data_IF_678313969916
#
_entry.id   IF_678313969916
#
_cell.length_a   1.000
_cell.length_b   1.000
_cell.length_c   1.000
_cell.angle_alpha   90.00
_cell.angle_beta   90.00
_cell.angle_gamma   90.00
#
_symmetry.space_group_name_H-M   'P 1'
#
loop_
_entity.id
_entity.type
_entity.pdbx_description
1 polymer ?
#
# COMPACT_ATOMS: atom_id res chain seq x y z
N UNK A 1 -6.69 -15.27 -9.22
CA UNK A 1 -6.20 -13.39 -9.23
C UNK A 1 -5.96 -13.54 -10.77
N UNK A 2 -6.85 -12.22 -10.98
CA UNK A 2 -6.62 -11.91 -12.40
C UNK A 2 -6.14 -10.30 -11.70
N UNK A 3 -5.32 -9.85 -12.87
CA UNK A 3 -4.84 -8.23 -12.52
C UNK A 3 -4.22 -7.63 -13.76
N UNK A 4 -5.26 -6.61 -14.22
CA UNK A 4 -4.83 -6.16 -15.33
C UNK A 4 -4.65 -4.21 -14.49
N UNK A 5 -3.97 -3.80 -15.53
CA UNK A 5 -2.96 -2.84 -15.75
C UNK A 5 -3.24 -1.72 -16.53
N UNK A 6 -4.07 -0.63 -16.16
CA UNK A 6 -4.13 0.30 -16.89
C UNK A 6 -3.59 1.43 -16.69
N UNK A 7 -2.95 2.03 -17.97
CA UNK A 7 -2.01 3.20 -18.47
C UNK A 7 -2.89 4.33 -18.41
N UNK A 8 -3.03 5.55 -16.89
CA UNK A 8 -3.76 6.28 -16.95
C UNK A 8 -2.97 7.60 -17.84
N UNK A 9 -1.66 7.77 -16.94
CA UNK A 9 -0.18 9.11 -17.27
C UNK A 9 0.93 8.47 -17.25
N UNK A 10 1.94 9.10 -17.90
CA UNK A 10 3.56 8.40 -17.61
C UNK A 10 3.68 8.19 -16.67
N UNK A 11 3.00 8.40 -15.06
CA UNK A 11 3.68 8.04 -14.00
C UNK A 11 2.68 7.88 -13.51
N UNK A 12 1.18 7.39 -13.31
CA UNK A 12 0.37 6.85 -12.80
C UNK A 12 -0.65 5.52 -13.64
N UNK A 13 -0.69 4.76 -13.31
CA UNK A 13 -1.10 3.38 -13.29
C UNK A 13 -2.35 2.89 -12.59
N UNK A 14 -3.46 2.32 -13.19
CA UNK A 14 -4.83 1.63 -12.52
C UNK A 14 -4.28 0.35 -12.75
N UNK A 15 -5.03 -0.34 -11.46
CA UNK A 15 -4.53 -1.88 -11.70
C UNK A 15 -5.96 -1.93 -11.25
N UNK A 16 -6.57 -3.52 -11.88
CA UNK A 16 -7.83 -3.32 -11.63
C UNK A 16 -7.42 -5.30 -11.11
N UNK A 17 -7.74 -5.49 -9.71
CA UNK A 17 -7.86 -6.60 -8.98
C UNK A 17 -8.71 -7.37 -9.11
N UNK A 18 -8.98 -8.33 -9.79
CA UNK A 18 -10.12 -9.63 -9.75
C UNK A 18 -9.48 -10.87 -8.37
N UNK A 19 -9.92 -10.87 -7.18
CA UNK A 19 -10.11 -12.06 -6.38
C UNK A 19 -11.27 -12.78 -6.83
N UNK A 20 -10.97 -14.28 -6.76
CA UNK A 20 -11.94 -15.03 -6.81
C UNK A 20 -12.66 -15.66 -5.74
N UNK A 21 -13.76 -15.59 -5.66
CA UNK A 21 -14.67 -15.89 -4.80
C UNK A 21 -14.67 -16.70 -3.75
N UNK A 22 -13.43 -17.68 -4.12
CA UNK A 22 -13.23 -18.87 -3.23
C UNK A 22 -12.13 -18.70 -2.01
N UNK A 23 -11.44 -17.58 -2.57
CA UNK A 23 -10.43 -16.89 -1.50
C UNK A 23 -10.90 -16.00 -0.81
N UNK A 24 -11.78 -15.10 -1.26
CA UNK A 24 -12.77 -14.56 -0.37
C UNK A 24 -13.44 -15.49 0.89
N UNK A 25 -14.24 -16.77 0.33
CA UNK A 25 -14.63 -16.91 1.43
C UNK A 25 -14.09 -18.00 2.37
N UNK A 26 -12.76 -18.01 1.97
CA UNK A 26 -11.56 -18.85 2.21
C UNK A 26 -11.16 -18.12 3.52
N UNK A 27 -10.89 -16.79 3.07
CA UNK A 27 -10.47 -15.42 4.07
C UNK A 27 -11.39 -15.42 5.19
N UNK A 28 -12.81 -15.51 4.65
CA UNK A 28 -13.84 -15.22 5.84
C UNK A 28 -14.03 -16.27 6.62
N UNK A 29 -14.03 -17.52 6.07
CA UNK A 29 -13.90 -18.29 7.12
C UNK A 29 -12.92 -18.67 8.28
N UNK A 30 -11.63 -17.95 7.52
CA UNK A 30 -10.43 -17.84 8.60
C UNK A 30 -10.72 -16.92 9.76
N UNK A 31 -10.91 -15.87 8.90
CA UNK A 31 -11.74 -14.74 10.07
C UNK A 31 -12.74 -15.01 11.11
N UNK A 32 -13.89 -15.48 10.85
CA UNK A 32 -14.63 -16.41 11.76
C UNK A 32 -14.00 -17.16 12.35
N UNK A 33 -13.25 -17.82 12.16
CA UNK A 33 -13.01 -18.76 12.86
C UNK A 33 -11.87 -18.44 13.81
N UNK A 34 -11.21 -17.41 13.77
CA UNK A 34 -10.34 -16.29 14.84
C UNK A 34 -11.14 -15.65 15.89
N UNK A 35 -12.09 -15.20 15.25
CA UNK A 35 -13.11 -14.48 15.99
C UNK A 35 -13.81 -14.98 16.76
N UNK A 36 -14.65 -16.46 16.58
CA UNK A 36 -14.98 -17.51 17.60
C UNK A 36 -14.21 -18.12 18.65
N UNK A 37 -12.91 -17.49 18.66
CA UNK A 37 -11.88 -18.22 19.84
C UNK A 37 -11.63 -16.64 20.52
N UNK A 38 -12.25 -15.85 20.22
CA UNK A 38 -11.94 -14.38 20.97
C UNK A 38 -13.63 -13.41 21.27
N UNK A 39 -14.36 -14.08 20.65
CA UNK A 39 -15.65 -13.13 21.11
C UNK A 39 -16.63 -14.34 22.04
N UNK A 40 -16.93 -12.92 23.17
CA UNK A 40 -17.51 -13.00 24.44
C UNK A 40 -18.92 -12.68 23.81
N UNK A 41 -19.88 -13.89 23.51
CA UNK A 41 -21.13 -13.99 22.91
C UNK A 41 -21.67 -14.63 23.94
N UNK A 42 -23.17 -13.69 24.54
CA UNK A 42 -23.76 -14.19 25.75
C UNK A 42 -24.94 -15.30 25.13
N UNK A 43 -24.91 -16.11 26.47
CA UNK A 43 -25.38 -17.42 25.89
C UNK A 43 -24.80 -18.51 25.60
N UNK A 44 -23.51 -18.32 25.05
CA UNK A 44 -22.44 -19.16 24.22
C UNK A 44 -20.93 -18.96 25.36
N UNK A 45 -20.45 -20.77 25.47
CA UNK A 45 -19.35 -20.55 25.98
C UNK A 45 -18.19 -19.85 25.06
N UNK A 46 -17.10 -19.37 25.43
CA UNK A 46 -16.57 -18.61 24.08
C UNK A 46 -15.54 -20.15 23.29
N UNK A 47 -15.61 -19.96 21.93
CA UNK A 47 -15.10 -20.81 20.98
C UNK A 47 -16.53 -21.31 20.53
N UNK A 48 -17.34 -21.38 21.44
CA UNK A 48 -18.30 -22.42 20.82
C UNK A 48 -19.95 -22.10 20.14
N UNK A 49 -19.73 -20.50 19.86
CA UNK A 49 -20.68 -19.70 19.28
C UNK A 49 -20.43 -20.15 18.12
N UNK A 50 -21.82 -20.33 17.07
CA UNK A 50 -22.67 -20.87 15.72
C UNK A 50 -21.90 -19.75 15.19
N UNK A 51 -22.02 -20.00 13.84
CA UNK A 51 -21.21 -19.25 13.02
C UNK A 51 -22.27 -18.07 12.52
N UNK A 52 -23.76 -18.58 12.29
CA UNK A 52 -24.61 -17.89 11.98
C UNK A 52 -24.85 -16.56 13.07
N UNK A 53 -24.45 -16.92 14.26
CA UNK A 53 -24.93 -15.83 15.49
C UNK A 53 -23.28 -14.64 15.05
N UNK A 54 -22.46 -15.35 15.14
CA UNK A 54 -21.04 -14.45 15.09
C UNK A 54 -21.32 -13.79 13.75
N UNK A 55 -22.08 -14.38 12.39
CA UNK A 55 -22.37 -13.18 11.38
C UNK A 55 -23.37 -12.16 11.66
N UNK A 56 -24.42 -12.55 12.40
CA UNK A 56 -25.44 -11.72 12.77
C UNK A 56 -24.97 -10.38 13.49
N UNK A 57 -24.14 -10.60 14.34
CA UNK A 57 -23.23 -9.46 15.21
C UNK A 57 -22.22 -8.81 14.48
N UNK A 58 -21.40 -9.36 13.89
CA UNK A 58 -19.81 -8.99 13.76
C UNK A 58 -19.77 -9.11 12.26
N UNK A 59 -20.81 -9.35 11.01
CA UNK A 59 -20.21 -9.12 9.95
C UNK A 59 -19.82 -8.06 8.89
N UNK A 60 -20.44 -6.76 9.51
CA UNK A 60 -19.59 -5.60 9.18
C UNK A 60 -18.28 -5.69 9.60
N UNK A 61 -17.71 -5.73 10.59
CA UNK A 61 -16.27 -5.99 11.45
C UNK A 61 -15.32 -6.88 10.35
N UNK A 62 -16.19 -7.69 10.43
CA UNK A 62 -15.60 -9.26 9.59
C UNK A 62 -15.02 -8.65 8.64
N UNK A 63 -16.31 -8.08 7.88
CA UNK A 63 -16.06 -7.88 6.47
C UNK A 63 -15.10 -6.88 5.91
N UNK A 64 -15.11 -5.21 6.80
CA UNK A 64 -14.33 -4.26 6.59
C UNK A 64 -12.74 -4.89 6.89
N UNK A 65 -12.03 -5.76 7.92
CA UNK A 65 -11.07 -6.59 8.18
C UNK A 65 -10.50 -7.53 7.41
N UNK A 66 -11.64 -8.24 6.57
CA UNK A 66 -11.49 -9.40 5.58
C UNK A 66 -10.72 -8.03 4.23
N UNK A 67 -11.66 -7.50 4.13
CA UNK A 67 -11.37 -6.95 2.69
C UNK A 67 -10.37 -5.66 2.65
N UNK A 68 -9.82 -4.99 3.74
CA UNK A 68 -8.87 -4.85 4.10
C UNK A 68 -7.63 -5.89 3.80
N UNK A 69 -7.68 -6.63 4.08
CA UNK A 69 -6.93 -7.66 4.68
C UNK A 69 -6.14 -8.27 3.26
N UNK A 70 -7.27 -8.67 2.53
CA UNK A 70 -7.40 -9.08 0.87
C UNK A 70 -6.66 -7.70 -0.03
N UNK A 71 -7.10 -6.85 0.23
CA UNK A 71 -6.16 -5.78 -0.80
C UNK A 71 -4.90 -5.94 -0.24
N UNK A 72 -4.37 -5.59 0.79
CA UNK A 72 -3.12 -5.87 1.14
C UNK A 72 -2.45 -6.75 0.67
N UNK A 73 -3.04 -8.08 0.58
CA UNK A 73 -2.25 -9.14 0.11
C UNK A 73 -2.02 -9.37 -1.30
N UNK A 74 -3.37 -8.71 -1.63
CA UNK A 74 -3.29 -9.35 -3.50
C UNK A 74 -2.75 -8.15 -4.10
N UNK A 75 -2.72 -6.72 -3.42
CA UNK A 75 -1.94 -5.56 -4.21
C UNK A 75 0.07 -6.02 -4.07
N UNK A 76 0.23 -6.53 -2.47
CA UNK A 76 1.72 -6.99 -2.68
C UNK A 76 1.86 -8.42 -3.82
N UNK A 77 1.00 -9.09 -3.97
CA UNK A 77 1.04 -10.01 -5.28
C UNK A 77 1.13 -9.72 -6.47
N UNK A 78 0.07 -8.54 -6.60
CA UNK A 78 0.38 -7.73 -7.87
C UNK A 78 1.18 -6.86 -8.50
N UNK A 79 2.14 -6.38 -7.15
CA UNK A 79 2.86 -5.74 -7.54
C UNK A 79 4.30 -6.96 -7.27
N UNK A 80 4.53 -7.75 -6.69
CA UNK A 80 5.63 -8.90 -7.37
C UNK A 80 5.28 -9.54 -8.73
N UNK A 81 4.39 -9.69 -8.73
CA UNK A 81 4.02 -10.13 -10.70
C UNK A 81 4.35 -9.28 -11.29
N UNK A 82 4.13 -8.30 -11.57
CA UNK A 82 4.35 -7.09 -12.44
C UNK A 82 5.90 -6.34 -12.21
N UNK A 83 6.52 -6.59 -11.73
CA UNK A 83 7.67 -6.03 -11.25
C UNK A 83 7.44 -4.47 -11.11
N UNK A 84 6.29 -3.85 -10.53
CA UNK A 84 6.26 -2.39 -10.89
C UNK A 84 7.41 -1.89 -9.38
N UNK A 85 8.21 -0.61 -9.60
CA UNK A 85 8.49 0.33 -8.78
C UNK A 85 7.38 1.40 -8.51
N UNK A 86 6.44 1.04 -7.59
CA UNK A 86 5.67 1.83 -7.27
C UNK A 86 6.21 2.80 -6.34
N UNK A 87 6.22 4.16 -6.09
CA UNK A 87 6.20 5.34 -5.42
C UNK A 87 5.22 5.77 -4.53
N UNK A 88 5.18 5.82 -3.48
CA UNK A 88 4.14 6.20 -2.35
C UNK A 88 2.94 5.65 -2.01
N UNK A 89 1.73 5.38 -1.56
CA UNK A 89 1.12 5.20 -1.15
C UNK A 89 -0.32 4.89 -2.20
N UNK A 90 -0.68 3.60 -2.69
CA UNK A 90 -1.70 3.37 -3.54
C UNK A 90 -2.51 4.04 -3.16
N UNK A 91 -3.43 4.92 -3.98
CA UNK A 91 -5.13 5.12 -3.90
C UNK A 91 -5.55 3.70 -3.56
N UNK A 92 -6.80 3.46 -2.93
CA UNK A 92 -7.91 2.61 -3.44
C UNK A 92 -8.95 3.13 -3.24
N UNK A 93 -9.82 2.93 -4.16
CA UNK A 93 -11.18 2.89 -4.21
C UNK A 93 -12.19 1.32 -3.84
N UNK A 94 -12.10 1.26 -2.53
CA UNK A 94 -12.47 -0.77 -2.09
C UNK A 94 -14.05 -0.72 -2.10
N UNK A 95 -14.87 -1.47 -3.05
CA UNK A 95 -16.42 -1.48 -3.43
C UNK A 95 -16.40 -2.39 -2.10
N UNK A 96 -17.54 -2.78 -1.65
CA UNK A 96 -18.40 -3.22 -0.20
C UNK A 96 -18.08 -4.88 -0.78
N UNK A 97 -18.01 -5.23 0.32
CA UNK A 97 -17.05 -6.94 -0.08
C UNK A 97 -18.60 -7.62 0.65
N UNK A 98 -19.06 -8.50 -0.87
CA UNK A 98 -20.14 -9.19 -0.80
C UNK A 98 -19.56 -10.61 -0.65
N UNK A 99 -20.06 -11.60 0.61
CA UNK A 99 -19.53 -12.71 0.37
C UNK A 99 -19.39 -14.03 -0.34
N UNK A 100 -20.51 -13.67 -1.43
CA UNK A 100 -20.79 -14.62 -2.53
C UNK A 100 -20.11 -14.01 -4.05
N UNK A 101 -19.59 -12.93 -3.84
CA UNK A 101 -19.08 -12.96 -4.97
C UNK A 101 -17.22 -12.37 -5.38
N UNK A 102 -17.22 -12.26 -6.76
CA UNK A 102 -15.46 -12.25 -6.56
C UNK A 102 -15.57 -10.94 -6.51
N UNK A 103 -13.95 -10.48 -5.90
CA UNK A 103 -13.89 -9.28 -4.95
C UNK A 103 -13.04 -8.46 -6.13
N UNK A 104 -13.72 -7.13 -6.64
CA UNK A 104 -12.91 -6.73 -7.48
C UNK A 104 -12.26 -5.23 -6.84
N UNK A 105 -11.21 -4.58 -6.71
CA UNK A 105 -10.87 -3.47 -6.62
C UNK A 105 -10.16 -2.72 -7.55
N UNK A 106 -10.33 -1.39 -7.66
CA UNK A 106 -9.23 -0.26 -8.32
C UNK A 106 -8.28 0.04 -7.39
N UNK A 107 -6.81 0.16 -7.79
CA UNK A 107 -5.69 0.55 -6.71
C UNK A 107 -5.48 1.73 -8.36
N UNK A 108 -4.86 2.81 -7.86
CA UNK A 108 -4.29 3.64 -8.56
C UNK A 108 -2.75 3.98 -7.83
N UNK A 109 -2.20 3.77 -8.34
CA UNK A 109 -0.46 3.99 -7.78
C UNK A 109 0.24 4.97 -9.12
N UNK A 110 1.19 5.36 -8.58
CA UNK A 110 2.27 6.36 -9.22
C UNK A 110 3.57 5.45 -9.36
N UNK A 111 4.06 5.28 -10.60
CA UNK A 111 5.45 4.62 -10.98
C UNK A 111 6.42 5.38 -10.86
N UNK A 112 7.50 5.42 -10.78
CA UNK A 112 8.93 6.00 -11.55
C UNK A 112 9.01 6.14 -12.83
N UNK A 113 9.13 7.55 -13.25
CA UNK A 113 9.09 7.72 -14.72
C UNK A 113 10.46 6.96 -15.31
N UNK A 114 10.22 7.02 -16.10
CA UNK A 114 11.74 6.76 -16.62
C UNK A 114 12.41 7.01 -17.41
N UNK A 115 13.36 8.20 -16.68
CA UNK A 115 14.39 9.14 -16.91
C UNK A 115 15.10 8.86 -17.86
N UNK A 116 15.11 9.12 -19.42
CA UNK A 116 16.39 8.38 -20.20
C UNK A 116 17.62 9.58 -19.15
N UNK A 117 18.51 8.89 -19.90
CA UNK A 117 20.40 9.53 -20.04
C UNK A 117 19.95 11.19 -20.34
N UNK A 118 20.31 12.25 -19.48
CA UNK A 118 20.19 13.61 -20.10
C UNK A 118 21.80 13.57 -20.09
N UNK A 119 22.19 14.10 -21.36
CA UNK A 119 23.22 14.68 -22.04
C UNK A 119 23.43 16.01 -20.55
N UNK A 120 24.76 15.33 -20.26
CA UNK A 120 25.31 16.90 -19.39
C UNK A 120 26.38 17.36 -20.05
N UNK A 121 26.73 16.96 -21.05
CA UNK A 121 27.44 17.85 -22.24
C UNK A 121 27.63 19.18 -22.55
N UNK A 122 27.50 20.26 -21.59
CA UNK A 122 27.34 21.21 -21.46
C UNK A 122 27.21 22.27 -20.08
N UNK A 123 26.97 21.55 -19.26
CA UNK A 123 26.62 22.44 -17.86
C UNK A 123 27.64 22.86 -17.47
N UNK A 124 28.13 24.80 -17.47
CA UNK A 124 29.60 25.14 -17.00
C UNK A 124 29.12 25.21 -15.72
N UNK A 125 29.41 24.10 -14.97
CA UNK A 125 29.52 24.75 -13.57
C UNK A 125 31.29 25.39 -12.76
N UNK A 126 30.71 26.75 -12.37
CA UNK A 126 31.23 27.59 -11.89
C UNK A 126 31.74 27.35 -10.46
N UNK A 127 33.33 26.38 -10.51
CA UNK A 127 33.89 26.11 -9.21
C UNK A 127 33.97 27.17 -8.70
N UNK A 128 33.67 27.97 -7.45
CA UNK A 128 34.27 28.94 -7.07
C UNK A 128 35.25 28.24 -5.87
N UNK A 129 36.47 28.22 -6.17
CA UNK A 129 37.59 28.03 -5.34
C UNK A 129 37.85 29.26 -4.04
N UNK A 130 37.64 29.40 -2.84
CA UNK A 130 37.82 29.83 -2.00
C UNK A 130 39.32 30.11 -1.50
N UNK A 131 40.46 30.42 -1.55
CA UNK A 131 41.79 29.98 -1.24
C UNK A 131 41.82 31.28 0.40
N UNK A 132 41.12 30.77 2.19
CA UNK A 132 40.92 31.68 3.26
C UNK A 132 42.61 32.13 2.73
N UNK A 133 42.60 33.73 3.35
CA UNK A 133 43.47 34.58 3.28
C UNK A 133 43.95 34.85 4.22
N UNK A 134 45.58 35.17 4.62
CA UNK A 134 45.59 34.77 6.11
C UNK A 134 45.11 36.47 7.15
N UNK A 135 45.09 37.48 5.69
CA UNK A 135 44.53 38.76 6.01
C UNK A 135 43.31 38.57 7.10
N UNK A 136 42.18 37.51 6.17
CA UNK A 136 41.10 37.20 7.01
C UNK A 136 40.84 36.21 8.05
N UNK A 137 42.07 35.12 8.29
CA UNK A 137 42.40 34.80 9.77
C UNK A 137 42.88 35.72 10.63
N UNK A 138 43.14 37.06 10.21
CA UNK A 138 44.06 37.92 11.54
C UNK A 138 43.05 39.22 11.75
N UNK A 139 41.70 39.26 10.48
CA UNK A 139 40.55 39.71 11.16
C UNK A 139 40.15 38.87 11.56
N UNK A 140 39.77 37.60 11.97
CA UNK A 140 38.49 37.21 12.63
C UNK A 140 39.51 36.91 13.95
N UNK A 141 40.71 36.74 13.92
CA UNK A 141 41.48 36.69 15.63
C UNK A 141 41.23 38.03 16.83
N UNK A 142 41.48 38.98 15.25
CA UNK A 142 41.08 40.07 16.43
C UNK A 142 39.97 41.19 16.47
N UNK A 143 38.60 40.26 15.69
CA UNK A 143 37.68 40.21 16.18
C UNK A 143 36.78 39.14 17.71
N UNK A 144 37.85 38.14 18.02
CA UNK A 144 37.59 37.50 19.39
C UNK A 144 38.36 37.88 20.55
N UNK A 145 39.41 38.97 20.06
CA UNK A 145 40.07 39.49 21.13
C UNK A 145 39.30 40.73 21.55
#
# INVERSE_FOLDING_TARGET
MHVTVEDESGVKKKLHIEIPQEEVVRQLDSAYNQLKKTAKIKGFRPGKAPRAVLERMFKKDVHADVSSKLIKESFIDALKQIDLKVIGSPALDPPDLKANEAYRYDATIEVKPDIKDIDFKGLKLKKSLYTVNDAEIDLQLKALQ
#
